data_IF_619633358996
#
_entry.id   IF_619633358996
#
_cell.length_a   1.000
_cell.length_b   1.000
_cell.length_c   1.000
_cell.angle_alpha   90.00
_cell.angle_beta   90.00
_cell.angle_gamma   90.00
#
_symmetry.space_group_name_H-M   'P 1'
#
loop_
_entity.id
_entity.type
_entity.pdbx_description
1 polymer ?
#
# COMPACT_ATOMS: atom_id res chain seq x y z
N UNK A 1 3.01 17.10 -3.55
CA UNK A 1 1.97 17.52 -2.29
C UNK A 1 2.52 17.28 -0.15
N UNK A 2 2.47 18.56 0.07
CA UNK A 2 3.41 18.35 1.44
C UNK A 2 2.37 17.90 2.05
N UNK A 3 2.20 17.17 3.44
CA UNK A 3 1.55 17.15 4.57
C UNK A 3 1.55 17.53 6.08
N UNK A 4 1.48 19.14 5.34
CA UNK A 4 1.81 19.62 7.07
C UNK A 4 2.99 19.51 7.71
N UNK A 5 4.33 19.41 6.93
CA UNK A 5 5.05 18.91 7.49
C UNK A 5 5.89 20.39 7.97
N UNK A 6 6.85 19.99 9.54
CA UNK A 6 6.96 20.82 9.79
C UNK A 6 8.57 20.89 9.94
N UNK A 7 9.47 20.24 9.52
CA UNK A 7 10.86 19.51 8.99
C UNK A 7 11.89 20.82 8.25
N UNK A 8 10.78 21.79 7.14
CA UNK A 8 11.09 22.36 6.25
C UNK A 8 11.50 21.84 4.60
N UNK A 9 10.95 20.63 4.51
CA UNK A 9 10.58 19.63 3.14
C UNK A 9 9.89 20.72 2.63
N UNK A 10 8.47 21.48 2.97
CA UNK A 10 7.77 22.75 2.16
C UNK A 10 8.55 23.79 1.21
N UNK A 11 9.53 24.08 2.28
CA UNK A 11 10.26 25.66 2.10
C UNK A 11 11.19 24.92 1.42
N UNK A 12 12.08 23.99 1.38
CA UNK A 12 12.91 22.68 0.33
C UNK A 12 12.67 23.07 -1.21
N UNK A 13 11.21 22.40 -1.52
CA UNK A 13 10.46 22.39 -2.39
C UNK A 13 9.97 23.58 -3.05
N UNK A 14 9.56 24.79 -2.35
CA UNK A 14 9.36 26.19 -3.00
C UNK A 14 10.66 26.75 -3.58
N UNK A 15 11.84 26.32 -2.84
CA UNK A 15 13.13 26.98 -3.71
C UNK A 15 13.50 26.55 -4.77
N UNK A 16 12.64 25.55 -5.59
CA UNK A 16 12.77 24.77 -6.55
C UNK A 16 12.12 25.41 -7.66
N UNK A 17 12.22 26.79 -7.76
CA UNK A 17 11.12 27.45 -8.77
C UNK A 17 10.90 27.26 -10.02
N UNK A 18 9.39 27.24 -10.12
CA UNK A 18 9.32 26.92 -11.57
C UNK A 18 9.19 25.25 -12.11
N UNK A 19 9.82 24.43 -11.51
CA UNK A 19 10.13 23.12 -11.73
C UNK A 19 9.21 21.93 -10.91
N UNK A 20 8.53 22.45 -10.03
CA UNK A 20 7.67 21.61 -9.19
C UNK A 20 6.30 22.54 -8.38
N UNK A 21 5.14 21.82 -8.90
CA UNK A 21 3.79 22.40 -8.53
C UNK A 21 3.45 22.15 -6.96
N UNK A 22 3.81 22.80 -5.92
CA UNK A 22 3.63 22.30 -4.49
C UNK A 22 1.82 22.32 -3.78
N UNK A 23 1.45 21.21 -3.69
CA UNK A 23 0.27 21.49 -2.53
C UNK A 23 0.56 21.36 -1.71
N UNK A 24 0.34 22.50 -0.99
CA UNK A 24 0.32 21.91 1.07
C UNK A 24 -1.13 21.79 1.62
N UNK A 25 -1.27 21.14 2.88
CA UNK A 25 -1.66 20.42 3.07
C UNK A 25 -1.92 21.75 4.93
N UNK A 26 -3.28 22.33 5.33
CA UNK A 26 -3.20 22.62 6.95
C UNK A 26 -2.99 22.00 7.70
N UNK A 27 -2.93 20.96 7.61
CA UNK A 27 -3.17 19.30 8.70
C UNK A 27 -3.04 18.00 7.75
N UNK A 28 -2.62 17.47 8.59
CA UNK A 28 -1.81 15.87 8.28
C UNK A 28 -3.45 15.06 7.63
N UNK A 29 -2.97 14.50 6.50
CA UNK A 29 -4.74 13.64 5.87
C UNK A 29 -3.91 12.56 5.51
N UNK A 30 -4.37 11.30 5.12
CA UNK A 30 -4.36 10.66 4.97
C UNK A 30 -3.79 10.22 3.32
N UNK A 31 -2.41 9.40 3.36
CA UNK A 31 -2.24 9.02 2.15
C UNK A 31 -3.18 9.02 0.96
N UNK A 32 -4.16 7.98 1.03
CA UNK A 32 -5.89 7.77 -0.11
C UNK A 32 -6.16 9.09 -0.37
N UNK A 33 -5.81 10.07 0.65
CA UNK A 33 -6.67 11.62 0.65
C UNK A 33 -5.56 12.37 -0.22
N UNK A 34 -4.50 12.14 -0.08
CA UNK A 34 -3.23 12.87 -0.32
C UNK A 34 -3.39 12.25 -2.13
N UNK A 35 -3.15 11.07 -2.49
CA UNK A 35 -2.61 10.60 -3.87
C UNK A 35 -4.01 11.21 -4.51
N UNK A 36 -5.29 11.06 -4.17
CA UNK A 36 -6.64 11.06 -4.75
C UNK A 36 -6.65 12.53 -5.19
N UNK A 37 -5.81 13.64 -4.34
CA UNK A 37 -5.50 14.93 -4.63
C UNK A 37 -4.72 15.41 -6.13
N UNK A 38 -3.89 14.42 -5.82
CA UNK A 38 -2.81 14.94 -6.84
C UNK A 38 -2.88 13.92 -7.96
N UNK A 39 -3.44 12.70 -8.19
CA UNK A 39 -4.40 12.56 -9.74
C UNK A 39 -5.30 13.43 -9.46
N UNK A 40 -6.23 14.04 -8.96
CA UNK A 40 -6.96 15.30 -9.58
C UNK A 40 -6.67 16.18 -10.30
N UNK A 41 -5.79 16.91 -9.07
CA UNK A 41 -4.86 17.82 -10.21
C UNK A 41 -3.80 17.86 -10.89
N UNK A 42 -3.50 16.30 -11.31
CA UNK A 42 -2.60 15.79 -12.84
C UNK A 42 -3.48 16.29 -13.95
N UNK A 43 -2.67 16.59 -15.17
CA UNK A 43 -2.78 17.21 -16.65
C UNK A 43 -2.86 15.54 -17.36
N UNK A 44 -1.52 14.77 -16.80
CA UNK A 44 -1.40 14.15 -17.72
C UNK A 44 -2.51 12.90 -17.79
N UNK A 45 -2.32 11.97 -19.04
CA UNK A 45 -3.01 10.75 -19.16
C UNK A 45 -2.75 9.77 -18.28
N UNK A 46 -1.72 9.98 -17.97
CA UNK A 46 -1.09 8.78 -16.60
C UNK A 46 -0.60 9.70 -15.72
N UNK A 47 -0.99 9.29 -13.95
CA UNK A 47 -0.27 9.76 -12.74
C UNK A 47 0.50 8.47 -11.89
N UNK A 48 1.82 8.85 -11.80
CA UNK A 48 2.90 8.19 -11.51
C UNK A 48 2.47 8.79 -9.79
N UNK A 49 2.03 7.50 -8.86
CA UNK A 49 2.52 8.00 -7.27
C UNK A 49 3.66 7.36 -7.22
N UNK A 50 4.30 8.05 -6.40
CA UNK A 50 5.57 7.63 -5.73
C UNK A 50 5.84 8.54 -4.74
N UNK A 51 6.29 7.12 -3.68
CA UNK A 51 6.30 8.08 -2.17
C UNK A 51 7.70 8.74 -1.69
N UNK A 52 7.78 9.90 -0.75
CA UNK A 52 9.51 10.40 -0.81
C UNK A 52 10.56 9.81 -0.84
N UNK A 53 10.42 8.27 -0.69
CA UNK A 53 11.39 7.10 -0.07
C UNK A 53 11.68 6.25 -1.20
N UNK A 54 11.09 6.88 -2.00
CA UNK A 54 11.34 5.87 -3.59
C UNK A 54 12.56 6.55 -4.56
N UNK A 55 12.82 5.76 -5.07
CA UNK A 55 14.20 6.44 -6.38
C UNK A 55 13.74 5.55 -7.30
N UNK A 56 13.25 5.86 -8.70
CA UNK A 56 13.16 5.41 -9.72
C UNK A 56 14.33 5.17 -10.63
N UNK A 57 14.74 4.12 -10.78
CA UNK A 57 15.94 3.50 -12.02
C UNK A 57 15.68 4.20 -13.27
N UNK A 58 16.42 4.42 -13.90
CA UNK A 58 16.43 5.31 -15.35
C UNK A 58 15.92 4.00 -16.30
N UNK A 59 15.02 4.49 -16.56
CA UNK A 59 13.90 4.00 -17.88
C UNK A 59 12.70 3.19 -16.68
N UNK A 60 12.72 3.31 -16.04
CA UNK A 60 11.18 2.58 -15.06
C UNK A 60 10.06 3.30 -15.74
N UNK A 61 9.94 4.79 -15.90
CA UNK A 61 8.64 5.36 -16.09
C UNK A 61 8.38 4.98 -17.64
N UNK A 62 9.14 5.08 -18.77
CA UNK A 62 9.10 4.26 -19.63
C UNK A 62 8.42 3.26 -19.86
N UNK A 63 9.11 1.97 -19.49
CA UNK A 63 8.55 0.60 -19.19
C UNK A 63 7.11 0.83 -18.64
N UNK A 64 7.07 1.66 -17.65
CA UNK A 64 5.64 1.29 -17.13
C UNK A 64 4.72 2.10 -17.83
N UNK A 65 5.28 2.95 -18.69
CA UNK A 65 3.96 3.61 -19.81
C UNK A 65 3.49 2.78 -21.13
N UNK A 66 5.00 1.80 -21.43
CA UNK A 66 4.43 1.33 -22.35
C UNK A 66 3.82 0.04 -21.99
N UNK A 67 3.61 -0.12 -20.72
CA UNK A 67 3.44 -1.52 -20.19
C UNK A 67 1.58 -1.02 -20.32
N UNK A 68 1.36 0.09 -19.92
CA UNK A 68 -0.27 0.19 -19.96
C UNK A 68 -0.39 0.97 -21.34
N UNK A 69 0.30 1.42 -21.96
CA UNK A 69 -0.02 1.75 -23.40
C UNK A 69 -0.43 0.55 -24.18
N UNK A 70 0.06 -0.86 -24.01
CA UNK A 70 0.40 -1.64 -24.53
C UNK A 70 -1.26 -3.00 -24.56
N UNK A 71 -1.74 -2.59 -23.30
CA UNK A 71 -2.75 -3.08 -22.86
C UNK A 71 -3.71 -2.29 -22.35
N UNK A 72 -4.81 -1.54 -22.93
CA UNK A 72 -5.75 -0.15 -22.84
C UNK A 72 -6.80 -0.81 -21.63
N UNK A 73 -6.80 -1.84 -21.23
CA UNK A 73 -7.76 -2.41 -20.00
C UNK A 73 -7.19 -2.25 -18.96
N UNK A 74 -5.42 -2.22 -18.87
CA UNK A 74 -4.66 -2.28 -17.47
C UNK A 74 -4.88 -0.45 -16.84
N UNK A 75 -5.50 -0.60 -15.63
CA UNK A 75 -5.38 0.66 -15.10
C UNK A 75 -4.89 1.57 -14.45
N UNK A 76 -3.79 0.22 -13.99
CA UNK A 76 -1.72 0.70 -13.21
C UNK A 76 -1.08 -0.63 -13.46
N UNK A 77 -0.10 0.32 -13.09
CA UNK A 77 1.11 -0.55 -13.37
C UNK A 77 2.26 -0.12 -12.21
N UNK A 78 2.77 -1.19 -11.81
CA UNK A 78 3.41 -1.26 -10.42
C UNK A 78 4.98 -1.98 -10.71
N UNK A 79 5.88 -0.66 -10.22
CA UNK A 79 7.53 -1.33 -10.87
C UNK A 79 7.76 -2.09 -10.02
N UNK A 80 8.72 -3.02 -10.13
CA UNK A 80 9.27 -4.07 -9.29
C UNK A 80 10.26 -2.35 -8.31
N UNK A 81 10.18 -3.69 -7.26
CA UNK A 81 10.60 -3.00 -5.58
C UNK A 81 11.61 -3.34 -5.57
N UNK A 82 12.97 -2.78 -5.29
CA UNK A 82 14.21 -2.83 -4.78
C UNK A 82 14.53 -2.19 -3.02
N UNK A 83 15.17 -3.50 -2.17
CA UNK A 83 15.80 -2.59 -1.01
C UNK A 83 17.07 -1.70 -0.93
N UNK A 84 17.19 -0.50 -0.30
CA UNK A 84 18.51 -0.12 -0.56
C UNK A 84 20.05 -0.97 -0.99
N UNK A 85 19.67 -2.37 -1.21
CA UNK A 85 20.84 -3.04 -1.75
C UNK A 85 20.76 -3.22 -2.28
N UNK A 86 19.67 -2.84 -3.09
CA UNK A 86 19.38 -3.42 -4.59
C UNK A 86 18.54 -4.94 -4.72
N UNK A 87 17.93 -5.42 -3.77
CA UNK A 87 17.51 -6.45 -3.86
C UNK A 87 15.74 -6.37 -3.93
N UNK A 88 15.44 -7.31 -4.80
CA UNK A 88 13.90 -7.24 -5.01
C UNK A 88 13.00 -7.63 -3.91
N UNK A 89 12.12 -6.86 -3.59
CA UNK A 89 11.09 -7.10 -2.43
C UNK A 89 9.86 -7.59 -3.25
N UNK A 90 8.74 -8.36 -2.18
CA UNK A 90 7.40 -8.27 -2.78
C UNK A 90 6.56 -6.67 -2.75
N UNK A 91 6.37 -6.83 -4.33
CA UNK A 91 6.06 -5.47 -4.54
C UNK A 91 4.44 -5.73 -4.98
N UNK A 92 3.60 -6.75 -5.25
CA UNK A 92 2.21 -6.92 -5.62
C UNK A 92 2.01 -8.33 -5.26
N UNK A 93 0.46 -8.48 -5.06
CA UNK A 93 -0.27 -9.66 -4.48
C UNK A 93 -1.51 -10.02 -4.69
N UNK A 94 -2.33 -11.09 -4.55
CA UNK A 94 -3.49 -11.03 -4.85
C UNK A 94 -4.57 -10.51 -3.31
N UNK A 95 -5.51 -10.03 -4.00
CA UNK A 95 -6.79 -9.39 -3.01
C UNK A 95 -6.73 -10.38 -1.99
N UNK A 96 -6.78 -9.39 -0.64
CA UNK A 96 -6.98 -10.26 0.80
C UNK A 96 -8.63 -10.52 0.51
N UNK A 97 -8.82 -11.78 1.79
CA UNK A 97 -9.74 -13.07 1.14
C UNK A 97 -9.40 -14.04 2.28
N UNK A 98 -10.79 -14.53 2.76
CA UNK A 98 -10.59 -16.35 3.53
C UNK A 98 -9.50 -17.10 2.79
N UNK A 99 -9.52 -17.23 1.82
CA UNK A 99 -8.45 -17.66 1.03
C UNK A 99 -6.75 -17.88 1.10
N UNK A 100 -6.90 -16.22 1.35
CA UNK A 100 -4.96 -15.54 1.28
C UNK A 100 -4.77 -15.46 2.92
N UNK A 101 -5.88 -15.18 3.85
CA UNK A 101 -5.88 -15.58 5.38
C UNK A 101 -5.81 -16.79 5.98
N UNK A 102 -6.49 -17.67 4.80
CA UNK A 102 -6.09 -19.47 5.43
C UNK A 102 -4.56 -19.66 4.84
N UNK A 103 -3.78 -19.16 4.14
CA UNK A 103 -2.90 -18.97 3.26
C UNK A 103 -1.38 -18.89 4.48
N UNK A 104 -2.11 -17.49 4.98
CA UNK A 104 -1.27 -16.78 6.07
C UNK A 104 -1.37 -17.46 7.18
N UNK A 105 -2.03 -17.91 7.46
CA UNK A 105 -2.29 -18.91 8.80
C UNK A 105 -1.62 -20.41 8.73
N UNK A 106 -1.56 -20.73 7.39
CA UNK A 106 -0.36 -22.50 7.04
C UNK A 106 0.82 -21.53 6.59
N UNK A 107 1.29 -20.37 6.60
CA UNK A 107 2.77 -19.85 6.36
C UNK A 107 2.77 -20.14 4.75
N UNK A 108 2.15 -20.49 3.99
CA UNK A 108 2.43 -20.21 2.41
C UNK A 108 1.83 -18.82 1.79
N UNK A 109 1.69 -17.73 2.41
CA UNK A 109 1.41 -16.49 1.81
C UNK A 109 2.29 -16.27 0.84
N UNK A 110 3.59 -16.18 1.40
CA UNK A 110 4.72 -16.17 0.15
C UNK A 110 4.58 -16.57 -1.17
N UNK A 111 4.33 -17.89 -0.82
CA UNK A 111 4.12 -18.78 -2.39
C UNK A 111 2.05 -18.58 -2.91
N UNK A 112 1.41 -18.44 -2.23
CA UNK A 112 0.08 -18.08 -2.80
C UNK A 112 -0.35 -16.90 -3.06
N UNK A 113 0.31 -15.78 -1.87
CA UNK A 113 -0.32 -14.15 -2.27
C UNK A 113 0.18 -13.62 -3.10
N UNK A 114 2.12 -13.82 -3.06
CA UNK A 114 2.76 -12.54 -3.60
C UNK A 114 2.82 -12.89 -5.13
N UNK A 115 2.16 -11.91 -5.95
CA UNK A 115 2.56 -11.97 -7.14
C UNK A 115 3.36 -11.47 -7.95
N UNK A 116 4.00 -10.65 -7.63
CA UNK A 116 5.42 -10.12 -7.70
C UNK A 116 6.87 -10.66 -8.24
N UNK A 117 6.48 -11.53 -9.17
CA UNK A 117 7.18 -12.82 -9.19
C UNK A 117 7.81 -12.84 -11.10
N UNK A 118 9.01 -13.40 -11.24
CA UNK A 118 9.65 -13.70 -12.30
C UNK A 118 9.75 -12.01 -13.19
N UNK A 119 10.56 -12.53 -14.33
CA UNK A 119 11.11 -11.43 -15.19
C UNK A 119 10.19 -11.10 -16.23
N UNK A 120 8.80 -11.00 -16.16
CA UNK A 120 7.67 -10.70 -17.24
C UNK A 120 6.32 -10.07 -17.10
N UNK A 121 6.20 -9.03 -17.97
CA UNK A 121 4.97 -8.08 -17.72
C UNK A 121 3.81 -8.81 -17.49
N UNK A 122 2.62 -8.87 -15.78
CA UNK A 122 2.09 -9.53 -16.06
C UNK A 122 0.61 -8.71 -15.20
N UNK A 123 -0.92 -9.86 -15.36
CA UNK A 123 -1.59 -9.05 -14.01
C UNK A 123 -1.53 -9.31 -13.35
N UNK A 124 -1.32 -8.52 -12.05
CA UNK A 124 -1.70 -9.02 -10.49
C UNK A 124 -3.00 -8.21 -10.13
N UNK A 125 -3.52 -8.60 -9.09
CA UNK A 125 -4.80 -8.49 -8.09
C UNK A 125 -4.14 -7.04 -7.86
N UNK A 126 -3.37 -6.69 -6.94
CA UNK A 126 -2.79 -5.31 -6.89
C UNK A 126 -1.38 -4.73 -6.54
N UNK A 127 -0.58 -3.70 -6.62
CA UNK A 127 0.36 -3.66 -6.15
C UNK A 127 0.77 -2.28 -5.53
N UNK A 128 1.79 -1.86 -4.61
CA UNK A 128 2.54 -1.29 -3.81
C UNK A 128 2.39 0.26 -4.28
N UNK A 129 1.69 0.94 -3.99
CA UNK A 129 1.92 3.03 -4.86
C UNK A 129 3.12 3.35 -4.21
N UNK A 130 4.39 2.56 -4.07
CA UNK A 130 5.75 3.75 -3.69
C UNK A 130 6.28 4.11 -4.85
N UNK A 131 5.65 2.99 -6.18
CA UNK A 131 6.14 3.40 -7.71
C UNK A 131 5.24 2.85 -8.18
N UNK A 132 4.20 3.32 -8.50
CA UNK A 132 2.64 2.89 -9.28
C UNK A 132 2.19 4.30 -10.28
N UNK A 133 2.13 3.54 -11.70
CA UNK A 133 1.78 4.45 -12.85
C UNK A 133 0.11 4.07 -12.92
N UNK A 134 -0.93 5.06 -13.06
CA UNK A 134 -2.13 4.76 -12.74
C UNK A 134 -2.84 5.88 -13.82
N UNK A 135 -3.65 5.11 -15.06
CA UNK A 135 -4.36 5.77 -15.94
C UNK A 135 -5.78 6.81 -15.82
N UNK A 136 -5.45 7.86 -15.44
CA UNK A 136 -6.14 8.66 -14.48
C UNK A 136 -7.54 8.44 -15.25
N UNK A 137 -7.96 8.67 -16.16
CA UNK A 137 -9.54 7.99 -16.52
C UNK A 137 -10.02 7.18 -15.85
N UNK A 138 -9.26 6.19 -15.80
CA UNK A 138 -9.59 4.79 -14.64
C UNK A 138 -9.86 5.22 -13.30
N UNK A 139 -8.93 6.14 -12.55
CA UNK A 139 -9.23 6.61 -11.34
C UNK A 139 -10.60 7.45 -11.16
N UNK A 140 -10.62 8.07 -12.15
CA UNK A 140 -11.42 8.99 -12.25
C UNK A 140 -13.19 8.06 -12.17
N UNK A 141 -13.02 7.44 -12.85
CA UNK A 141 -14.40 6.41 -12.98
C UNK A 141 -14.87 5.42 -11.75
N UNK A 142 -13.61 5.25 -10.65
CA UNK A 142 -13.75 4.45 -9.91
C UNK A 142 -14.45 5.61 -8.50
N UNK A 143 -13.52 7.57 -8.62
CA UNK A 143 -13.91 7.93 -7.95
C UNK A 143 -12.38 8.28 -6.97
N UNK A 144 -11.23 7.47 -7.67
CA UNK A 144 -9.98 7.73 -6.99
C UNK A 144 -10.12 6.84 -5.39
N UNK A 145 -8.96 7.22 -4.71
CA UNK A 145 -9.12 6.34 -3.38
C UNK A 145 -10.25 6.38 -2.39
N UNK A 146 -9.99 5.70 -1.79
CA UNK A 146 -10.87 6.04 -0.76
C UNK A 146 -10.49 6.65 0.88
N UNK A 147 -10.92 8.04 1.48
CA UNK A 147 -10.14 8.73 2.12
C UNK A 147 -10.53 7.81 3.71
N UNK A 148 -11.34 6.97 3.40
CA UNK A 148 -11.40 5.91 4.62
C UNK A 148 -10.59 4.95 5.13
N UNK A 149 -9.70 4.90 3.68
CA UNK A 149 -8.22 4.07 4.27
C UNK A 149 -7.06 5.49 4.63
N UNK A 150 -7.29 5.58 6.15
CA UNK A 150 -5.80 6.54 6.18
C UNK A 150 -4.54 6.13 5.54
N UNK A 151 -3.70 5.47 5.85
CA UNK A 151 -2.85 4.10 5.33
C UNK A 151 -2.71 2.60 5.36
N UNK A 152 -2.84 2.14 4.89
CA UNK A 152 -2.57 0.81 4.92
C UNK A 152 -4.17 0.05 3.61
N UNK A 153 -4.46 -0.60 3.05
CA UNK A 153 -5.62 -0.99 2.15
C UNK A 153 -5.82 -0.08 1.40
N UNK A 154 -5.21 1.00 1.60
CA UNK A 154 -6.11 2.23 0.22
C UNK A 154 -5.68 1.56 -1.02
N UNK A 155 -4.56 1.28 -1.58
CA UNK A 155 -3.94 1.03 -2.72
C UNK A 155 -4.97 -0.26 -3.05
N UNK A 156 -5.04 -1.58 -2.19
CA UNK A 156 -6.07 -2.53 -2.25
C UNK A 156 -7.03 -2.45 -2.31
N UNK A 157 -7.72 -1.33 -1.63
CA UNK A 157 -9.16 -0.99 -2.12
C UNK A 157 -9.93 -0.42 -3.14
N UNK A 158 -8.33 0.43 -3.65
CA UNK A 158 -8.76 1.53 -5.00
C UNK A 158 -8.39 0.54 -6.42
N UNK A 159 -7.20 -0.60 -5.65
CA UNK A 159 -7.01 -1.89 -7.37
C UNK A 159 -8.48 -2.76 -7.65
N UNK A 160 -8.84 -3.19 -6.02
CA UNK A 160 -10.47 -3.75 -6.24
C UNK A 160 -11.54 -3.14 -6.83
N UNK A 161 -11.32 -1.84 -6.71
CA UNK A 161 -12.81 -0.78 -6.92
C UNK A 161 -12.70 -0.95 -9.08
N UNK A 162 -10.97 -0.97 -9.33
CA UNK A 162 -11.05 -0.77 -10.30
C UNK A 162 -11.29 -2.46 -11.07
N UNK A 163 -10.70 -3.02 -10.43
CA UNK A 163 -11.27 -4.60 -11.07
C UNK A 163 -12.71 -4.79 -11.30
N UNK A 164 -13.31 -4.00 -9.97
CA UNK A 164 -14.66 -4.47 -10.16
C UNK A 164 -15.28 -3.25 -11.34
N UNK A 165 -14.99 -1.79 -11.43
CA UNK A 165 -14.85 -1.43 -13.12
C UNK A 165 -14.64 -1.91 -14.15
N UNK A 166 -14.08 -3.14 -13.91
CA UNK A 166 -13.44 -4.19 -15.79
C UNK A 166 -12.26 -3.47 -16.06
N UNK A 167 -11.67 -3.14 -15.19
CA UNK A 167 -10.05 -2.98 -15.49
C UNK A 167 -8.94 -3.88 -14.75
N UNK A 168 -8.27 -3.87 -14.60
CA UNK A 168 -6.93 -4.71 -14.07
C UNK A 168 -5.63 -4.01 -13.72
N UNK A 169 -4.86 -4.43 -12.94
CA UNK A 169 -3.15 -4.00 -12.86
C UNK A 169 -2.01 -5.03 -13.61
N UNK A 170 -0.88 -4.35 -13.34
CA UNK A 170 0.13 -4.64 -13.93
C UNK A 170 0.96 -4.89 -13.27
N UNK A 171 2.09 -5.71 -13.06
CA UNK A 171 3.14 -5.97 -12.68
C UNK A 171 4.17 -6.05 -13.44
N UNK A 172 5.28 -4.40 -13.74
CA UNK A 172 6.12 -4.13 -14.51
C UNK A 172 7.60 -4.68 -14.16
N UNK A 173 8.55 -6.26 -14.37
CA UNK A 173 9.33 -6.08 -13.50
C UNK A 173 10.98 -5.45 -14.51
N UNK A 174 10.41 -4.71 -15.57
CA UNK A 174 11.41 -4.49 -16.05
C UNK A 174 11.53 -2.43 -15.77
N UNK A 175 10.66 -1.99 -14.63
CA UNK A 175 10.74 -0.99 -14.36
C UNK A 175 11.09 -1.01 -12.60
N UNK A 176 11.98 -0.63 -12.41
CA UNK A 176 12.66 -0.63 -11.24
C UNK A 176 12.49 0.42 -9.78
N UNK A 177 11.67 0.41 -8.76
CA UNK A 177 12.45 1.45 -7.98
C UNK A 177 13.07 0.82 -6.79
N UNK A 178 13.92 1.77 -6.13
CA UNK A 178 14.21 1.48 -4.52
C UNK A 178 13.56 2.40 -3.76
N UNK A 179 13.58 1.53 -3.06
CA UNK A 179 12.20 1.84 -1.68
C UNK A 179 12.93 1.72 -0.13
N UNK A 180 13.22 3.03 0.01
CA UNK A 180 14.20 2.70 1.21
C UNK A 180 13.63 2.38 2.53
N UNK A 181 12.16 2.37 2.66
CA UNK A 181 11.54 1.80 3.69
C UNK A 181 11.86 2.53 5.03
N UNK A 182 12.66 3.04 5.09
CA UNK A 182 13.27 4.02 6.36
C UNK A 182 12.29 5.77 6.51
N UNK A 183 12.36 6.29 6.08
CA UNK A 183 11.69 7.86 6.18
C UNK A 183 10.15 7.89 6.75
N UNK A 184 9.38 6.79 7.00
CA UNK A 184 8.40 6.74 8.12
C UNK A 184 8.26 7.48 9.23
N UNK A 185 7.10 8.67 9.12
CA UNK A 185 7.20 9.31 10.55
C UNK A 185 7.10 8.72 11.49
N UNK A 186 7.64 8.93 12.80
CA UNK A 186 7.40 8.67 14.07
C UNK A 186 5.97 8.17 14.53
N UNK A 187 5.03 8.87 13.96
CA UNK A 187 3.76 8.58 14.09
C UNK A 187 3.48 7.17 13.57
N UNK A 188 4.43 6.43 12.37
CA UNK A 188 3.90 5.32 11.74
C UNK A 188 4.47 4.13 12.43
N UNK A 189 5.33 4.03 13.77
CA UNK A 189 6.35 3.25 14.15
C UNK A 189 5.41 3.24 15.81
N UNK A 190 5.25 1.72 15.54
CA UNK A 190 4.85 0.53 17.01
C UNK A 190 3.51 0.29 16.98
N UNK A 191 2.82 0.53 18.27
CA UNK A 191 1.35 0.06 17.75
C UNK A 191 0.36 0.41 17.21
N UNK A 192 0.41 1.87 17.25
CA UNK A 192 -0.41 2.74 16.32
C UNK A 192 -0.44 1.93 14.64
N UNK A 193 1.02 1.85 13.53
CA UNK A 193 1.22 1.32 12.89
C UNK A 193 0.19 -0.22 13.23
N UNK A 194 0.40 -0.59 13.95
CA UNK A 194 -0.24 -2.44 13.98
C UNK A 194 -1.95 -2.14 14.36
N UNK A 195 -2.65 -1.05 14.78
CA UNK A 195 -3.71 -0.78 15.02
C UNK A 195 -4.14 -0.47 13.58
N UNK A 196 -3.85 0.51 13.27
CA UNK A 196 -3.65 1.36 11.22
C UNK A 196 -4.51 -0.27 10.44
N UNK A 197 -3.24 -0.73 10.75
CA UNK A 197 -3.26 -2.10 9.74
C UNK A 197 -4.53 -2.96 9.87
N UNK A 198 -4.08 -3.35 11.08
CA UNK A 198 -5.51 -4.41 10.88
C UNK A 198 -6.92 -3.78 11.45
N UNK A 199 -7.33 -2.45 11.74
CA UNK A 199 -7.97 -1.50 11.53
C UNK A 199 -8.77 -1.45 9.82
N UNK A 200 -7.62 -0.90 9.01
CA UNK A 200 -8.48 -1.20 7.82
C UNK A 200 -8.35 -2.42 7.09
N UNK A 201 -7.79 -3.17 7.44
CA UNK A 201 -7.99 -4.64 6.83
C UNK A 201 -9.57 -5.39 7.53
N UNK A 202 -9.88 -4.39 8.48
CA UNK A 202 -11.11 -5.44 8.98
C UNK A 202 -12.42 -4.52 8.05
N UNK A 203 -11.74 -2.70 7.51
CA UNK A 203 -12.97 -2.33 7.30
C UNK A 203 -12.99 -2.67 5.68
N UNK A 204 -11.62 -3.24 4.87
CA UNK A 204 -11.44 -3.54 3.67
C UNK A 204 -12.39 -5.19 3.44
N UNK A 205 -12.56 -5.98 4.45
CA UNK A 205 -12.65 -7.46 4.06
C UNK A 205 -14.61 -6.98 4.79
N UNK A 206 -14.70 -6.42 5.34
CA UNK A 206 -16.31 -5.96 5.25
C UNK A 206 -16.93 -5.12 4.55
N UNK A 207 -15.81 -4.24 3.78
CA UNK A 207 -16.68 -4.03 2.27
C UNK A 207 -16.63 -4.63 1.23
N UNK A 208 -15.68 -5.36 1.23
CA UNK A 208 -15.65 -5.83 0.04
C UNK A 208 -15.94 -7.68 -0.05
N UNK A 209 -15.92 -8.28 1.28
CA UNK A 209 -16.52 -9.53 1.62
C UNK A 209 -17.59 -9.56 2.63
N UNK A 210 -18.28 -8.82 3.60
CA UNK A 210 -18.95 -8.69 4.69
C UNK A 210 -18.17 -9.12 5.83
N UNK A 211 -19.09 -8.98 6.62
CA UNK A 211 -19.08 -9.36 8.03
C UNK A 211 -18.54 -10.84 8.55
N UNK A 212 -19.15 -12.04 7.74
CA UNK A 212 -18.64 -13.07 8.19
C UNK A 212 -17.15 -13.49 7.61
N UNK A 213 -16.94 -12.48 6.30
CA UNK A 213 -15.33 -12.99 5.96
C UNK A 213 -14.30 -12.01 6.58
N UNK A 214 -15.18 -11.26 7.24
CA UNK A 214 -14.02 -10.17 8.08
C UNK A 214 -13.85 -11.18 9.69
N UNK A 215 -14.78 -11.45 10.27
CA UNK A 215 -14.70 -12.60 11.42
C UNK A 215 -14.04 -13.25 10.99
N UNK A 216 -13.83 -14.43 9.78
CA UNK A 216 -12.52 -15.31 9.46
C UNK A 216 -11.43 -15.00 9.44
N UNK A 217 -11.42 -13.85 8.53
CA UNK A 217 -9.91 -13.41 8.64
C UNK A 217 -9.19 -13.00 10.20
N UNK A 218 -9.95 -12.14 10.78
CA UNK A 218 -9.71 -12.05 12.24
C UNK A 218 -8.94 -13.31 12.95
N UNK A 219 -9.91 -14.36 13.21
CA UNK A 219 -9.78 -15.62 13.38
C UNK A 219 -8.32 -16.02 12.85
N UNK A 220 -8.49 -16.10 11.82
CA UNK A 220 -7.18 -16.61 10.94
C UNK A 220 -5.84 -15.68 11.09
N UNK A 221 -6.02 -15.00 11.58
CA UNK A 221 -4.65 -13.89 11.36
C UNK A 221 -4.49 -14.70 12.92
N UNK A 222 -5.30 -14.13 13.72
CA UNK A 222 -4.99 -13.80 15.43
C UNK A 222 -4.23 -15.35 15.78
N UNK A 223 -4.74 -16.40 15.16
CA UNK A 223 -4.23 -17.78 15.32
C UNK A 223 -2.74 -17.63 14.69
N UNK A 224 -2.67 -17.11 13.42
CA UNK A 224 -0.82 -17.04 12.73
C UNK A 224 -0.03 -16.55 13.75
N UNK A 225 -0.66 -15.37 13.95
CA UNK A 225 0.60 -14.41 15.09
C UNK A 225 0.47 -15.08 15.98
N UNK A 226 -0.69 -15.93 16.61
CA UNK A 226 -0.16 -16.49 17.92
C UNK A 226 0.31 -17.53 17.98
N UNK A 227 0.35 -18.47 17.05
CA UNK A 227 1.64 -19.55 16.68
C UNK A 227 3.54 -18.82 16.15
N UNK A 228 3.52 -17.54 15.98
CA UNK A 228 4.50 -16.99 15.28
C UNK A 228 5.05 -16.47 16.81
N UNK A 229 3.69 -16.31 18.05
CA UNK A 229 4.70 -15.71 19.07
C UNK A 229 5.11 -16.39 20.07
N UNK A 230 4.25 -17.85 19.79
CA UNK A 230 4.65 -18.92 20.23
C UNK A 230 6.12 -19.48 20.17
N UNK A 231 6.53 -19.16 18.91
CA UNK A 231 7.49 -19.68 18.33
C UNK A 231 8.98 -18.90 18.49
N UNK A 232 8.38 -17.50 18.61
CA UNK A 232 9.42 -16.20 19.07
C UNK A 232 9.78 -16.70 20.64
N UNK A 233 9.60 -17.74 21.08
CA UNK A 233 9.89 -17.87 22.74
C UNK A 233 11.29 -18.66 22.31
N UNK A 234 11.20 -19.45 21.75
CA UNK A 234 12.58 -20.25 21.52
C UNK A 234 13.07 -20.14 20.31
N UNK A 235 12.70 -19.57 19.01
CA UNK A 235 13.27 -19.12 17.53
C UNK A 235 13.54 -17.52 17.58
N UNK A 236 14.72 -17.21 16.80
CA UNK A 236 15.40 -16.27 16.54
C UNK A 236 14.69 -15.06 15.53
N UNK A 237 14.16 -13.90 15.67
CA UNK A 237 13.01 -13.32 14.83
C UNK A 237 12.94 -12.12 15.55
N UNK A 238 11.98 -11.43 15.40
CA UNK A 238 10.86 -10.60 15.94
C UNK A 238 10.52 -10.77 17.65
N UNK A 239 10.54 -9.84 18.33
CA UNK A 239 9.86 -10.09 19.50
C UNK A 239 8.51 -10.30 19.57
N UNK A 240 7.90 -11.68 20.54
CA UNK A 240 7.11 -12.62 21.04
C UNK A 240 6.07 -11.49 21.40
N UNK A 241 6.24 -10.19 21.60
CA UNK A 241 5.21 -8.99 22.50
C UNK A 241 4.69 -8.28 21.21
N UNK A 242 5.49 -7.85 19.74
CA UNK A 242 5.34 -7.95 18.98
C UNK A 242 4.37 -8.37 18.02
N UNK A 243 4.47 -10.31 17.98
CA UNK A 243 3.43 -11.08 17.47
C UNK A 243 1.92 -11.22 18.68
N UNK A 244 2.79 -10.80 19.39
CA UNK A 244 1.20 -11.05 20.77
C UNK A 244 -0.13 -9.65 20.39
N UNK A 245 1.01 -8.49 19.92
CA UNK A 245 0.08 -7.13 19.66
C UNK A 245 -0.75 -7.27 18.55
N UNK A 246 -0.22 -8.25 17.39
CA UNK A 246 -0.59 -8.31 16.58
C UNK A 246 -1.54 -9.36 15.96
N UNK A 247 -1.53 -10.31 17.03
CA UNK A 247 -2.96 -11.57 17.41
C UNK A 247 -3.69 -10.78 18.14
N UNK A 248 -3.91 -9.48 19.30
CA UNK A 248 -5.01 -9.22 19.70
C UNK A 248 -5.75 -8.35 19.23
N UNK A 249 -4.75 -7.61 18.12
CA UNK A 249 -5.56 -6.42 17.12
C UNK A 249 -5.79 -7.21 16.38
N UNK A 250 -6.01 -7.97 15.85
CA UNK A 250 -6.22 -8.85 14.42
C UNK A 250 -8.03 -9.25 15.23
N UNK A 251 -8.18 -9.54 16.14
CA UNK A 251 -9.52 -9.74 17.09
C UNK A 251 -10.26 -8.67 17.35
N UNK A 252 -9.75 -7.70 18.23
CA UNK A 252 -10.25 -6.30 18.33
C UNK A 252 -9.63 -4.78 17.06
N UNK A 253 -9.87 -5.19 16.08
CA UNK A 253 -9.32 -4.33 15.38
C UNK A 253 -9.78 -2.92 14.97
N UNK A 254 -10.78 -2.30 15.95
CA UNK A 254 -11.18 -0.97 16.49
C UNK A 254 -10.80 -0.39 17.60
N UNK A 255 -10.16 -1.64 18.56
CA UNK A 255 -9.29 -1.05 20.21
C UNK A 255 -8.00 0.16 19.65
N UNK A 256 -7.61 0.90 20.38
CA UNK A 256 -6.94 1.57 20.03
C UNK A 256 -6.32 2.47 19.40
N UNK A 257 -5.23 3.49 19.72
CA UNK A 257 -4.95 4.54 18.96
C UNK A 257 -4.16 4.21 17.60
N UNK A 258 -4.56 4.47 16.67
CA UNK A 258 -3.59 4.66 14.80
C UNK A 258 -3.02 5.18 14.63
N UNK A 259 -2.38 5.32 13.57
CA UNK A 259 -2.23 6.51 12.81
C UNK A 259 -2.78 8.00 12.72
N UNK A 260 -4.30 7.35 11.84
CA UNK A 260 -5.25 8.48 11.73
C UNK A 260 -5.82 9.15 12.89
N UNK A 261 -5.66 8.39 13.88
CA UNK A 261 -6.35 9.08 15.39
C UNK A 261 -4.81 9.59 16.06
N UNK A 262 -4.10 9.66 16.02
CA UNK A 262 -2.73 10.66 15.93
C UNK A 262 -2.26 11.97 15.07
N UNK A 263 -2.76 11.74 13.74
CA UNK A 263 -2.74 12.55 12.83
C UNK A 263 -3.63 14.07 12.89
N UNK A 264 -4.77 13.24 13.66
CA UNK A 264 -6.40 14.63 13.84
C UNK A 264 -5.98 15.22 14.96
N UNK A 265 -5.34 15.34 15.65
CA UNK A 265 -4.94 16.04 17.21
C UNK A 265 -3.51 17.05 16.54
#
# INVERSE_FOLDING_TARGET
LDNASSDGSAAAVRARDGEIRLIERERRTGKAENDSTLMREANGKYCLLLNEDSELRPGAVAALVAALEADPKAAAATAQLLDPSGSPVPCAWRFPGAGTALAGALFLHRRLSVQSKGSSTRRVDWGQSSALLVRREAAAQVGYMDPDFFVYYDECDFAKRLAEGGWHSLYVPAAEAVHHDQLSTDLAKGLPRIVEFHRNRDLYMRKHHGWAAALAVRMLTAWSYGLRALAATVLPGQPAEVYRAHARQALLPSRGESIADKARR
#
